data_IF_636723403751
#
_entry.id   IF_636723403751
#
_cell.length_a   1.000
_cell.length_b   1.000
_cell.length_c   1.000
_cell.angle_alpha   90.00
_cell.angle_beta   90.00
_cell.angle_gamma   90.00
#
_symmetry.space_group_name_H-M   'P 1'
#
loop_
_entity.id
_entity.type
_entity.pdbx_description
1 polymer ?
#
# COMPACT_ATOMS: atom_id res chain seq x y z
N UNK A 1 -0.91 8.47 -8.10
CA UNK A 1 -0.96 6.68 -8.34
C UNK A 1 0.08 6.69 -8.59
N UNK A 2 1.44 5.45 -8.18
CA UNK A 2 2.58 5.24 -9.27
C UNK A 2 2.96 4.14 -9.58
N UNK A 3 1.73 3.54 -10.10
CA UNK A 3 1.95 3.14 -11.56
C UNK A 3 1.71 4.21 -12.99
N UNK A 4 2.26 3.47 -14.11
CA UNK A 4 2.07 4.14 -14.93
C UNK A 4 0.68 4.83 -15.65
N UNK A 5 0.66 5.86 -16.25
CA UNK A 5 -0.74 6.25 -17.12
C UNK A 5 -1.57 5.03 -17.99
N UNK A 6 -0.71 4.34 -18.50
CA UNK A 6 -1.62 3.28 -19.24
C UNK A 6 -1.86 1.58 -18.76
N UNK A 7 -0.90 1.37 -17.90
CA UNK A 7 -1.49 0.46 -16.87
C UNK A 7 -2.94 1.02 -15.96
N UNK A 8 -3.18 2.06 -15.47
CA UNK A 8 -4.35 2.54 -15.13
C UNK A 8 -5.28 2.59 -15.94
N UNK A 9 -4.95 3.15 -17.62
CA UNK A 9 -6.21 3.20 -18.53
C UNK A 9 -6.65 2.22 -18.54
N UNK A 10 -5.87 0.83 -19.04
CA UNK A 10 -6.09 -0.63 -19.44
C UNK A 10 -7.04 -1.25 -18.07
N UNK A 11 -6.86 -1.01 -16.68
CA UNK A 11 -7.67 -1.58 -15.72
C UNK A 11 -8.95 -0.78 -15.76
N UNK A 12 -9.05 0.68 -15.99
CA UNK A 12 -10.41 1.31 -16.30
C UNK A 12 -11.32 0.58 -17.87
N UNK A 13 -10.64 0.53 -18.67
CA UNK A 13 -10.91 -0.34 -19.72
C UNK A 13 -11.88 -1.25 -19.81
N UNK A 14 -11.28 -2.03 -18.68
CA UNK A 14 -11.39 -3.58 -18.46
C UNK A 14 -12.63 -3.48 -17.08
N UNK A 15 -13.08 -2.25 -16.46
CA UNK A 15 -14.28 -2.35 -15.84
C UNK A 15 -14.09 -1.82 -14.37
N UNK A 16 -12.73 -1.82 -13.94
CA UNK A 16 -12.01 -1.84 -12.68
C UNK A 16 -12.72 -0.12 -11.90
N UNK A 17 -13.41 -0.21 -10.75
CA UNK A 17 -13.60 1.04 -10.49
C UNK A 17 -12.68 1.13 -9.06
N UNK A 18 -12.37 2.43 -9.19
CA UNK A 18 -11.41 2.90 -8.49
C UNK A 18 -11.92 3.59 -7.08
N UNK A 19 -11.64 3.75 -5.92
CA UNK A 19 -12.27 4.27 -4.95
C UNK A 19 -10.75 4.77 -4.49
N UNK A 20 -11.06 6.25 -4.45
CA UNK A 20 -9.98 7.21 -4.32
C UNK A 20 -10.12 7.91 -2.42
N UNK A 21 -9.34 8.26 -2.14
CA UNK A 21 -9.44 9.03 -0.63
C UNK A 21 -9.76 8.31 0.28
N UNK A 22 -9.74 6.70 0.52
CA UNK A 22 -9.85 5.66 1.20
C UNK A 22 -8.92 5.09 1.92
N UNK A 23 -8.98 5.45 3.37
CA UNK A 23 -7.59 4.76 4.18
C UNK A 23 -8.53 3.66 4.38
N UNK A 24 -7.55 2.58 4.31
CA UNK A 24 -7.91 0.93 5.16
C UNK A 24 -8.02 1.33 6.77
N UNK A 25 -8.84 0.34 7.28
CA UNK A 25 -9.11 0.73 8.71
C UNK A 25 -9.63 -1.01 9.39
N UNK A 26 -10.09 -1.86 8.52
CA UNK A 26 -10.41 -3.20 9.01
C UNK A 26 -11.38 -3.70 7.87
N UNK A 27 -10.94 -5.05 8.18
CA UNK A 27 -12.03 -6.24 7.54
C UNK A 27 -13.01 -6.63 8.01
N UNK A 28 -14.47 -6.50 7.74
CA UNK A 28 -15.64 -6.69 8.59
C UNK A 28 -15.90 -8.37 8.04
N UNK A 29 -16.54 -8.96 9.04
CA UNK A 29 -17.19 -10.36 8.57
C UNK A 29 -16.76 -11.27 10.17
N UNK A 30 -17.60 -12.46 10.15
CA UNK A 30 -16.98 -13.58 11.37
C UNK A 30 -15.77 -14.33 11.26
N UNK A 31 -16.33 -15.12 9.82
CA UNK A 31 -15.93 -16.24 9.71
C UNK A 31 -15.42 -16.10 8.04
N UNK A 32 -16.08 -15.25 7.56
CA UNK A 32 -15.07 -14.81 5.98
C UNK A 32 -15.71 -13.11 6.02
N UNK A 33 -14.80 -12.86 5.00
CA UNK A 33 -15.06 -11.48 4.45
C UNK A 33 -16.36 -11.20 3.96
N UNK A 34 -16.81 -10.36 4.48
CA UNK A 34 -18.11 -9.59 4.22
C UNK A 34 -17.85 -8.40 3.89
N UNK A 35 -16.96 -7.38 4.52
CA UNK A 35 -16.83 -5.69 4.52
C UNK A 35 -15.38 -5.53 3.86
N UNK A 36 -15.08 -4.07 3.71
CA UNK A 36 -13.79 -3.58 3.84
C UNK A 36 -14.30 -1.55 4.47
N UNK A 37 -14.13 -2.19 5.52
CA UNK A 37 -13.72 -0.37 6.25
C UNK A 37 -13.08 0.14 5.74
N UNK A 38 -13.17 1.24 5.39
CA UNK A 38 -12.50 2.05 5.42
C UNK A 38 -12.96 3.98 5.74
N UNK A 39 -11.72 4.64 6.06
CA UNK A 39 -12.01 5.77 6.41
C UNK A 39 -12.28 7.27 5.18
N UNK A 40 -13.18 7.88 4.74
CA UNK A 40 -12.83 8.70 4.02
C UNK A 40 -12.15 9.93 4.29
N UNK A 41 -10.87 10.36 3.26
CA UNK A 41 -10.38 11.23 3.14
C UNK A 41 -10.43 12.44 2.37
N UNK A 42 -9.97 13.60 2.90
CA UNK A 42 -9.85 15.17 2.24
C UNK A 42 -8.64 15.44 2.00
N UNK A 43 -8.19 16.07 0.73
CA UNK A 43 -7.42 16.77 0.62
C UNK A 43 -7.48 18.23 1.57
N UNK A 44 -6.03 18.58 1.74
CA UNK A 44 -5.75 19.46 2.67
C UNK A 44 -6.25 20.48 1.89
N UNK A 45 -6.81 21.95 2.56
CA UNK A 45 -6.77 23.37 1.95
C UNK A 45 -5.65 23.82 1.51
N UNK A 46 -4.65 23.40 1.59
CA UNK A 46 -3.45 24.19 0.51
C UNK A 46 -3.11 22.99 -0.63
N UNK A 47 -4.00 22.06 -0.77
CA UNK A 47 -3.76 20.81 -1.93
C UNK A 47 -2.67 19.94 -1.67
N UNK A 48 -1.39 20.34 -0.69
CA UNK A 48 -0.64 19.72 -0.50
C UNK A 48 -0.99 18.32 0.14
N UNK A 49 -1.57 16.99 -0.16
CA UNK A 49 -1.44 15.53 0.96
C UNK A 49 -3.02 15.84 1.17
N UNK A 50 -3.77 14.64 2.03
CA UNK A 50 -4.34 14.18 2.29
C UNK A 50 -4.47 13.72 3.93
N UNK A 51 -6.12 14.33 4.84
CA UNK A 51 -6.23 14.07 5.99
C UNK A 51 -7.23 12.97 5.81
N UNK A 52 -7.31 11.97 7.23
CA UNK A 52 -8.82 11.65 7.44
C UNK A 52 -9.80 12.54 8.29
N UNK A 53 -11.17 12.28 7.38
CA UNK A 53 -11.93 13.27 7.93
C UNK A 53 -12.92 12.42 9.11
N UNK A 54 -12.50 11.45 9.68
CA UNK A 54 -13.36 10.84 10.97
C UNK A 54 -14.67 10.37 10.44
N UNK A 55 -14.99 10.19 9.28
CA UNK A 55 -16.18 9.79 9.07
C UNK A 55 -15.55 8.37 8.20
N UNK A 56 -16.35 7.04 8.23
CA UNK A 56 -16.38 5.63 8.04
C UNK A 56 -17.10 4.65 7.48
N UNK A 57 -17.13 4.65 6.41
CA UNK A 57 -17.97 3.74 5.26
C UNK A 57 -17.29 2.37 5.20
N UNK A 58 -18.15 1.53 4.76
CA UNK A 58 -18.08 -0.28 4.62
C UNK A 58 -18.48 -0.93 3.38
N UNK A 59 -17.62 -0.96 2.44
CA UNK A 59 -18.09 -1.62 0.95
C UNK A 59 -18.20 -3.28 0.93
N UNK A 60 -19.10 -3.65 0.86
CA UNK A 60 -19.75 -5.25 0.95
C UNK A 60 -18.68 -5.53 -0.38
N UNK A 61 -17.66 -6.73 0.25
CA UNK A 61 -17.13 -7.19 -0.10
C UNK A 61 -16.66 -8.80 -0.09
N UNK A 62 -16.44 -9.55 -1.14
CA UNK A 62 -16.23 -10.98 -1.08
C UNK A 62 -14.98 -11.82 -0.34
N UNK A 63 -13.80 -10.31 -0.90
CA UNK A 63 -12.31 -11.17 -0.84
C UNK A 63 -11.80 -9.66 -1.10
N UNK A 64 -10.24 -9.91 -0.33
CA UNK A 64 -9.46 -8.78 -0.19
C UNK A 64 -8.38 -8.74 -0.25
N UNK A 65 -7.83 -8.34 -1.54
CA UNK A 65 -5.87 -8.67 -2.04
C UNK A 65 -5.05 -7.27 -1.42
N UNK A 66 -4.08 -7.95 -0.81
CA UNK A 66 -3.23 -6.60 -0.26
C UNK A 66 -2.37 -6.38 -1.51
N UNK A 67 -2.37 -5.25 -1.80
CA UNK A 67 -1.14 -4.94 -2.94
C UNK A 67 -0.48 -3.41 -2.30
N UNK A 68 0.05 -3.72 -0.93
CA UNK A 68 0.65 -2.49 -0.52
C UNK A 68 2.03 -2.08 -0.87
N UNK A 69 2.58 -3.19 -1.26
CA UNK A 69 3.93 -3.63 -2.01
C UNK A 69 4.70 -4.46 -0.93
N UNK A 70 6.19 -4.26 -0.98
CA UNK A 70 7.06 -5.43 0.07
C UNK A 70 8.30 -4.67 0.03
N UNK A 71 8.54 -5.32 1.90
CA UNK A 71 9.62 -4.91 2.37
C UNK A 71 10.62 -5.61 2.76
N UNK A 72 11.61 -5.51 2.84
CA UNK A 72 13.12 -6.84 2.90
C UNK A 72 12.82 -7.50 4.23
N UNK A 73 12.86 -8.35 4.17
CA UNK A 73 13.14 -9.21 5.58
C UNK A 73 14.25 -9.40 6.24
N UNK A 74 14.77 -8.06 6.88
CA UNK A 74 16.12 -7.94 7.57
C UNK A 74 16.96 -8.61 8.54
N UNK A 75 15.65 -9.65 9.10
CA UNK A 75 15.89 -11.29 9.72
C UNK A 75 16.74 -12.12 9.36
N UNK A 76 16.55 -12.02 7.70
CA UNK A 76 16.69 -13.13 7.03
C UNK A 76 18.29 -12.92 5.69
N UNK A 77 18.18 -11.25 5.70
CA UNK A 77 19.47 -10.71 4.75
C UNK A 77 20.51 -10.32 5.52
N UNK A 78 20.11 -9.75 6.98
CA UNK A 78 21.19 -8.84 7.36
C UNK A 78 21.88 -9.37 8.45
N UNK A 79 22.30 -9.68 9.56
CA UNK A 79 23.18 -9.95 10.67
C UNK A 79 23.38 -11.59 10.79
N UNK A 80 22.19 -12.46 10.38
CA UNK A 80 22.69 -13.95 10.62
C UNK A 80 23.38 -14.24 9.28
N UNK A 81 23.49 -13.40 8.12
CA UNK A 81 24.76 -13.46 7.05
C UNK A 81 25.53 -12.54 6.59
N UNK A 82 25.89 -11.71 8.19
CA UNK A 82 27.02 -11.24 8.02
C UNK A 82 27.14 -9.29 6.99
N UNK A 83 25.99 -9.36 6.62
CA UNK A 83 25.50 -8.05 5.69
C UNK A 83 25.18 -6.84 6.39
N UNK A 84 25.39 -5.58 5.62
CA UNK A 84 24.85 -4.75 6.30
C UNK A 84 23.56 -3.82 5.49
N UNK A 85 22.83 -3.84 6.41
CA UNK A 85 21.49 -3.48 6.19
C UNK A 85 21.24 -1.62 6.48
N UNK A 86 20.31 -1.22 5.78
CA UNK A 86 19.90 0.52 6.32
C UNK A 86 18.93 -0.03 7.15
N UNK A 87 17.95 1.44 7.57
CA UNK A 87 17.01 1.63 8.37
C UNK A 87 15.43 0.69 7.84
N UNK A 88 15.57 0.94 6.58
CA UNK A 88 14.83 0.59 5.57
C UNK A 88 14.91 -1.25 5.58
N UNK A 89 15.86 -1.32 5.74
CA UNK A 89 16.11 -3.58 6.01
C UNK A 89 16.87 -3.44 4.82
N UNK A 90 17.39 -2.74 3.74
CA UNK A 90 17.79 -3.18 2.54
C UNK A 90 19.53 -3.01 2.10
N UNK A 91 19.50 -4.37 1.63
CA UNK A 91 21.48 -4.28 1.60
C UNK A 91 22.36 -3.01 1.66
N UNK A 92 22.79 -3.06 2.25
CA UNK A 92 23.96 -1.50 2.03
C UNK A 92 25.02 -2.35 0.87
N UNK A 93 25.36 -1.92 -0.48
CA UNK A 93 26.31 -1.89 -1.14
C UNK A 93 27.31 -0.91 -1.47
N UNK A 94 28.47 -1.12 -1.55
CA UNK A 94 29.64 -0.07 -2.03
C UNK A 94 29.39 0.53 -3.12
N UNK A 95 29.49 1.90 -3.70
CA UNK A 95 29.40 2.13 -4.85
C UNK A 95 30.81 2.12 -6.08
N UNK A 96 32.15 1.94 -4.88
CA UNK A 96 33.60 1.72 -6.01
C UNK A 96 34.36 1.45 -4.46
N UNK A 97 35.58 1.09 -5.20
CA UNK A 97 36.12 -0.13 -6.46
C UNK A 97 35.64 -1.18 -5.73
N UNK A 98 34.96 -2.00 -6.26
CA UNK A 98 34.72 -3.60 -6.64
C UNK A 98 34.03 -3.31 -8.14
N UNK A 99 34.51 -3.79 -8.90
CA UNK A 99 33.44 -4.18 -10.12
C UNK A 99 33.35 -5.93 -9.91
#
# INVERSE_FOLDING_TARGET
MPALLSEYEEARAEGVQFQWFASPVGVEGKDKVEGFKYEVMALNEDGAGIHGTGKFQVMPVDKIIIAAGHKPNARLIGEGNNLKVDEKGYIITSEDPYG
#
